data_IF_118203477907
#
_entry.id   IF_118203477907
#
_cell.length_a   1.000
_cell.length_b   1.000
_cell.length_c   1.000
_cell.angle_alpha   90.00
_cell.angle_beta   90.00
_cell.angle_gamma   90.00
#
_symmetry.space_group_name_H-M   'P 1'
#
loop_
_entity.id
_entity.type
_entity.pdbx_description
1 polymer ?
#
# COMPACT_ATOMS: atom_id res chain seq x y z
N UNK A 1 -17.55 10.34 3.84
CA UNK A 1 -16.95 9.87 2.72
C UNK A 1 -15.71 10.67 2.66
N UNK A 2 -14.47 10.25 1.70
CA UNK A 2 -13.44 10.27 2.07
C UNK A 2 -12.54 10.69 0.49
N UNK A 3 -12.18 11.69 0.05
CA UNK A 3 -11.28 11.54 -0.96
C UNK A 3 -9.67 11.37 -0.76
N UNK A 4 -9.23 10.70 -1.03
CA UNK A 4 -7.96 10.43 -1.16
C UNK A 4 -7.34 10.00 -2.69
N UNK A 5 -6.35 10.55 -3.52
CA UNK A 5 -5.23 10.12 -4.44
C UNK A 5 -5.90 9.77 -5.64
N UNK A 6 -7.34 10.59 -5.59
CA UNK A 6 -8.20 10.65 -6.80
C UNK A 6 -9.63 9.64 -6.80
N UNK A 7 -9.34 8.65 -5.41
CA UNK A 7 -10.08 7.64 -5.17
C UNK A 7 -11.15 8.74 -4.30
N UNK A 8 -12.51 8.63 -4.14
CA UNK A 8 -13.83 8.29 -3.04
C UNK A 8 -14.26 7.45 -3.12
N UNK A 9 -14.27 7.22 -1.49
CA UNK A 9 -14.43 5.99 -1.25
C UNK A 9 -15.39 6.33 0.49
N UNK A 10 -16.02 5.16 1.16
CA UNK A 10 -17.12 5.77 2.00
C UNK A 10 -16.25 5.65 3.70
N UNK A 11 -17.07 5.82 4.08
CA UNK A 11 -16.68 5.63 5.53
C UNK A 11 -16.64 4.15 6.08
N UNK A 12 -15.08 3.51 7.07
CA UNK A 12 -14.97 2.52 7.23
C UNK A 12 -14.35 1.71 6.30
N UNK A 13 -14.30 2.16 4.83
CA UNK A 13 -13.74 1.78 3.58
C UNK A 13 -12.41 1.62 3.90
N UNK A 14 -11.58 0.81 3.09
CA UNK A 14 -10.10 1.00 2.96
C UNK A 14 -9.57 0.70 1.58
N UNK A 15 -8.54 1.76 0.93
CA UNK A 15 -8.29 1.66 -0.03
C UNK A 15 -6.70 1.67 -0.36
N UNK A 16 -6.32 0.77 -1.18
CA UNK A 16 -4.64 1.22 -1.58
C UNK A 16 -4.60 1.77 -2.96
N UNK A 17 -4.59 2.74 -2.70
CA UNK A 17 -4.13 3.97 -3.93
C UNK A 17 -2.79 3.77 -4.34
N UNK A 18 -1.38 3.47 -4.04
CA UNK A 18 -0.49 2.94 -4.24
C UNK A 18 -0.07 1.47 -3.78
N UNK A 19 0.73 0.79 -4.24
CA UNK A 19 1.52 0.15 -3.56
C UNK A 19 2.00 0.55 -2.62
N UNK A 20 2.00 -0.32 -1.71
CA UNK A 20 2.53 0.24 0.22
C UNK A 20 1.75 0.83 1.02
N UNK A 21 0.63 1.63 0.14
CA UNK A 21 -0.25 2.48 0.94
C UNK A 21 -1.54 2.11 1.25
N UNK A 22 -2.13 2.11 2.82
CA UNK A 22 -3.36 1.45 3.18
C UNK A 22 -3.66 2.27 3.78
N UNK A 23 -4.69 2.97 3.12
CA UNK A 23 -5.73 4.73 3.40
C UNK A 23 -6.90 4.16 4.07
N UNK A 24 -7.56 4.41 5.18
CA UNK A 24 -8.47 4.20 5.59
C UNK A 24 -9.38 5.79 5.84
N UNK A 25 -10.97 5.45 5.75
CA UNK A 25 -11.66 6.55 6.32
C UNK A 25 -12.66 6.64 7.18
N UNK A 26 -12.03 7.60 8.21
CA UNK A 26 -12.95 7.59 9.27
C UNK A 26 -13.53 9.09 9.86
N UNK A 27 -15.00 8.96 9.21
CA UNK A 27 -15.97 9.89 9.49
C UNK A 27 -15.69 11.71 8.89
N UNK A 28 -15.17 10.77 7.77
CA UNK A 28 -14.77 12.20 6.46
C UNK A 28 -13.06 12.83 6.48
N UNK A 29 -12.42 12.12 7.77
CA UNK A 29 -11.09 11.79 7.39
C UNK A 29 -10.20 10.98 6.75
N UNK A 30 -9.29 11.15 5.55
CA UNK A 30 -8.90 10.06 5.63
C UNK A 30 -7.08 9.84 6.25
N UNK A 31 -6.93 8.89 7.14
CA UNK A 31 -5.47 8.47 7.66
C UNK A 31 -5.03 7.25 6.42
N UNK A 32 -3.88 7.31 6.11
CA UNK A 32 -2.87 6.57 5.30
C UNK A 32 -1.08 6.19 6.08
N UNK A 33 -1.65 4.95 6.04
CA UNK A 33 -0.07 4.57 6.49
C UNK A 33 0.65 3.36 5.33
N UNK A 34 2.15 3.50 5.49
CA UNK A 34 3.07 2.72 5.03
C UNK A 34 3.10 1.64 5.26
N UNK A 35 2.87 0.70 4.32
CA UNK A 35 3.24 -0.75 4.64
C UNK A 35 4.12 -1.90 4.12
N UNK A 36 5.18 -0.95 3.95
CA UNK A 36 5.93 -1.04 2.89
C UNK A 36 6.96 -1.89 4.47
N UNK A 37 6.81 -1.43 5.33
CA UNK A 37 7.60 -1.88 6.89
C UNK A 37 7.20 -3.75 7.07
N UNK A 38 5.78 -3.81 6.77
CA UNK A 38 5.56 -5.19 6.54
C UNK A 38 5.73 -6.21 5.49
N UNK A 39 6.88 -6.11 4.48
CA UNK A 39 6.86 -6.72 3.69
C UNK A 39 8.58 -7.58 4.32
N UNK A 40 8.14 -9.24 3.92
CA UNK A 40 9.66 -9.84 4.80
C UNK A 40 10.75 -9.85 4.00
N UNK A 41 11.76 -10.23 4.81
CA UNK A 41 13.21 -9.93 4.47
C UNK A 41 13.32 -10.56 3.33
N UNK A 42 14.06 -10.44 2.88
CA UNK A 42 14.11 -11.34 1.14
C UNK A 42 15.74 -11.94 1.27
N UNK A 43 15.62 -13.48 1.09
CA UNK A 43 17.16 -13.91 0.76
C UNK A 43 18.23 -13.45 0.18
N UNK A 44 17.72 -12.75 -1.36
CA UNK A 44 18.31 -12.77 -2.61
C UNK A 44 18.99 -10.90 -1.95
N UNK A 45 20.25 -10.66 -2.66
CA UNK A 45 20.75 -9.34 -2.85
C UNK A 45 19.95 -8.24 -3.62
N UNK A 46 19.83 -6.81 -3.75
CA UNK A 46 18.90 -6.23 -4.14
C UNK A 46 19.03 -5.88 -6.19
N UNK A 47 19.76 -6.60 -6.36
CA UNK A 47 20.33 -6.91 -7.55
C UNK A 47 19.24 -7.55 -8.58
N UNK A 48 18.87 -9.44 -7.52
CA UNK A 48 18.23 -10.08 -7.78
C UNK A 48 16.96 -9.96 -7.55
N UNK A 49 16.23 -8.32 -6.84
CA UNK A 49 15.26 -8.32 -6.03
C UNK A 49 13.83 -8.12 -7.68
N UNK A 50 12.86 -8.82 -7.51
CA UNK A 50 11.90 -8.39 -8.62
C UNK A 50 10.56 -7.24 -7.96
N UNK A 51 10.28 -6.39 -8.42
CA UNK A 51 9.01 -5.74 -7.85
C UNK A 51 8.28 -6.27 -9.20
N UNK A 52 7.06 -6.32 -8.83
CA UNK A 52 5.89 -6.32 -9.73
C UNK A 52 5.28 -5.47 -9.29
N UNK A 53 4.19 -4.82 -10.69
CA UNK A 53 3.77 -3.60 -10.60
C UNK A 53 2.05 -4.40 -9.95
N UNK A 54 1.65 -3.04 -9.33
CA UNK A 54 0.56 -3.26 -8.26
C UNK A 54 0.61 -4.31 -7.07
N UNK A 55 2.30 -4.64 -6.83
CA UNK A 55 2.36 -5.10 -5.60
C UNK A 55 3.58 -4.47 -4.62
N UNK A 56 3.11 -4.81 -3.19
CA UNK A 56 3.92 -3.97 -2.50
C UNK A 56 5.42 -4.43 -2.12
N UNK A 57 5.15 -5.53 -1.86
CA UNK A 57 7.08 -5.96 -1.77
C UNK A 57 7.38 -6.52 -2.80
N UNK A 58 8.39 -6.85 -2.60
CA UNK A 58 9.38 -7.59 -3.72
C UNK A 58 9.50 -8.64 -3.77
N UNK A 59 9.86 -9.55 -4.52
CA UNK A 59 10.38 -11.26 -4.32
C UNK A 59 11.43 -11.59 -5.18
N UNK A 60 12.22 -12.66 -4.25
CA UNK A 60 13.10 -13.42 -5.06
C UNK A 60 12.50 -14.34 -6.52
N UNK A 61 13.75 -14.59 -7.23
CA UNK A 61 13.69 -15.65 -8.18
C UNK A 61 13.35 -17.19 -7.29
#
# INVERSE_FOLDING_TARGET
QCFTHGILFDHGDKITPKPCVECECDDGGSTCSNTKARCPPLPCPPSEQISVADECCKFCP
#
